data_IF_916434892426
#
_entry.id   IF_916434892426
#
_cell.length_a   1.000
_cell.length_b   1.000
_cell.length_c   1.000
_cell.angle_alpha   90.00
_cell.angle_beta   90.00
_cell.angle_gamma   90.00
#
_symmetry.space_group_name_H-M   'P 1'
#
loop_
_entity.id
_entity.type
_entity.pdbx_description
1 polymer ?
#
# COMPACT_ATOMS: atom_id res chain seq x y z
N UNK A 1 28.02 -18.62 14.62
CA UNK A 1 28.08 -18.17 13.09
C UNK A 1 26.24 -17.91 13.55
N UNK A 2 25.76 -16.66 13.35
CA UNK A 2 24.47 -16.67 13.16
C UNK A 2 24.02 -16.13 11.30
N UNK A 3 22.68 -16.96 11.72
CA UNK A 3 21.80 -17.29 10.18
C UNK A 3 20.96 -15.96 10.14
N UNK A 4 21.33 -15.61 9.23
CA UNK A 4 20.75 -14.16 8.17
C UNK A 4 18.87 -15.00 8.94
N UNK A 5 18.75 -13.74 9.72
CA UNK A 5 16.75 -13.98 10.00
C UNK A 5 16.49 -14.42 8.30
N UNK A 6 15.74 -15.45 7.70
CA UNK A 6 14.89 -15.25 6.84
C UNK A 6 13.86 -14.47 7.19
N UNK A 7 13.23 -13.62 6.29
CA UNK A 7 12.41 -12.59 6.47
C UNK A 7 10.77 -13.51 6.43
N UNK A 8 10.63 -14.21 7.62
CA UNK A 8 9.27 -15.21 7.68
C UNK A 8 8.08 -13.94 7.54
N UNK A 9 7.97 -13.99 6.11
CA UNK A 9 6.84 -13.53 5.64
C UNK A 9 5.74 -14.02 5.88
N UNK A 10 5.21 -14.30 6.58
CA UNK A 10 3.18 -14.99 7.18
C UNK A 10 2.13 -14.33 6.22
N UNK A 11 2.68 -15.30 4.43
CA UNK A 11 1.45 -14.82 3.93
C UNK A 11 0.08 -14.70 4.33
N UNK A 12 -0.16 -15.00 5.25
CA UNK A 12 -1.61 -14.44 5.99
C UNK A 12 -1.93 -13.59 6.55
N UNK A 13 -0.54 -12.37 7.12
CA UNK A 13 -0.28 -11.64 7.84
C UNK A 13 -1.08 -10.58 7.00
N UNK A 14 -1.88 -10.00 6.57
CA UNK A 14 -2.35 -8.70 5.59
C UNK A 14 -1.84 -7.28 6.36
N UNK A 15 -1.49 -6.45 5.64
CA UNK A 15 -0.68 -5.48 6.34
C UNK A 15 -0.91 -3.81 5.55
N UNK A 16 -1.14 -3.36 6.45
CA UNK A 16 -0.91 -1.61 6.05
C UNK A 16 0.08 -0.80 6.83
N UNK A 17 0.38 -0.48 6.47
CA UNK A 17 1.65 1.01 7.25
C UNK A 17 1.23 1.83 6.39
N UNK A 18 1.29 3.15 7.34
CA UNK A 18 0.71 4.44 7.03
C UNK A 18 1.95 5.45 7.02
N UNK A 19 2.72 6.35 6.62
CA UNK A 19 4.03 7.02 7.23
C UNK A 19 2.86 8.74 6.56
N UNK A 20 3.62 9.58 7.42
CA UNK A 20 3.13 10.87 7.20
C UNK A 20 4.20 11.68 6.25
N UNK A 21 4.08 12.45 5.28
CA UNK A 21 5.07 13.46 4.51
C UNK A 21 4.79 14.06 4.17
N UNK A 22 4.94 15.44 5.15
CA UNK A 22 4.27 16.60 4.87
C UNK A 22 2.82 16.64 4.98
N UNK A 23 2.23 17.26 4.00
CA UNK A 23 0.29 16.80 3.51
C UNK A 23 0.32 15.91 2.82
N UNK A 24 1.28 14.74 2.76
CA UNK A 24 0.87 13.70 1.97
C UNK A 24 0.33 12.20 3.11
N UNK A 25 0.16 11.34 2.91
CA UNK A 25 0.04 10.39 3.48
C UNK A 25 0.66 9.25 2.64
N UNK A 26 1.59 8.15 2.72
CA UNK A 26 2.49 7.21 1.52
C UNK A 26 2.04 6.06 2.59
N UNK A 27 1.30 5.27 2.02
CA UNK A 27 1.32 3.73 2.76
C UNK A 27 1.83 2.69 1.82
N UNK A 28 1.91 1.60 2.47
CA UNK A 28 2.48 0.51 2.06
C UNK A 28 1.15 -0.97 2.19
N UNK A 29 1.22 -1.54 1.25
CA UNK A 29 -0.63 -2.03 1.70
C UNK A 29 0.42 -3.68 1.70
N UNK A 30 0.28 -5.07 2.02
CA UNK A 30 0.24 -6.35 1.78
C UNK A 30 -1.14 -7.13 2.01
N UNK A 31 -2.48 -7.42 0.66
CA UNK A 31 -3.60 -7.59 1.10
C UNK A 31 -3.85 -9.19 0.35
N UNK A 32 -2.75 -9.99 0.77
CA UNK A 32 -2.17 -11.03 0.61
C UNK A 32 -2.23 -11.67 -1.08
N UNK A 33 -3.25 -11.51 -1.60
CA UNK A 33 -2.80 -11.70 -3.16
C UNK A 33 -2.30 -10.05 -3.80
N UNK A 34 -2.20 -9.62 -3.71
CA UNK A 34 -1.85 -8.07 -3.96
C UNK A 34 -1.15 -7.43 -3.20
N UNK A 35 -0.01 -6.96 -3.20
CA UNK A 35 1.00 -5.84 -2.16
C UNK A 35 1.22 -4.49 -2.97
N UNK A 36 2.12 -3.65 -2.42
CA UNK A 36 1.84 -1.87 -3.18
C UNK A 36 2.05 -1.07 -2.44
N UNK A 37 2.17 0.14 -2.69
CA UNK A 37 2.34 1.60 -2.10
C UNK A 37 0.68 2.44 -2.57
N UNK A 38 0.56 2.68 -1.39
CA UNK A 38 -0.54 3.47 -1.52
C UNK A 38 -0.39 5.34 -1.50
N UNK A 39 -0.75 6.23 -2.09
CA UNK A 39 -0.93 7.63 -1.55
C UNK A 39 -2.23 8.53 -1.63
N UNK A 40 -2.17 9.03 -0.38
CA UNK A 40 -3.65 10.36 0.03
C UNK A 40 -1.95 11.72 -0.91
N UNK A 41 -2.80 12.67 -1.15
CA UNK A 41 -2.31 13.53 -1.46
C UNK A 41 -2.63 14.74 -0.25
N UNK A 42 -3.67 14.87 0.63
CA UNK A 42 -3.98 15.46 1.29
C UNK A 42 -4.32 14.63 2.90
N UNK A 43 -3.60 14.75 3.70
CA UNK A 43 -3.47 13.93 5.11
C UNK A 43 -5.59 14.77 5.91
N UNK A 44 -5.79 14.30 6.52
CA UNK A 44 -6.42 14.36 7.44
C UNK A 44 -5.83 15.17 8.25
N UNK A 45 -6.66 15.93 8.91
CA UNK A 45 -6.37 16.44 10.49
C UNK A 45 -7.26 16.12 11.74
N UNK A 46 -8.26 15.16 11.79
CA UNK A 46 -8.90 14.54 12.36
C UNK A 46 -9.20 13.46 11.90
N UNK A 47 -10.13 12.77 12.53
CA UNK A 47 -10.67 11.47 11.98
C UNK A 47 -12.49 12.03 11.75
N UNK A 48 -12.45 11.38 10.68
CA UNK A 48 -13.46 11.16 10.37
C UNK A 48 -14.22 10.02 9.33
N UNK A 49 -15.46 9.88 8.75
CA UNK A 49 -16.11 8.92 8.43
C UNK A 49 -16.15 9.53 6.73
N UNK A 50 -15.06 10.22 6.58
CA UNK A 50 -15.11 10.36 5.34
C UNK A 50 -14.40 10.05 4.37
N UNK A 51 -14.47 9.69 3.19
CA UNK A 51 -14.14 8.94 2.21
C UNK A 51 -12.98 9.75 1.63
N UNK A 52 -11.77 9.88 2.17
CA UNK A 52 -10.73 10.56 1.25
C UNK A 52 -10.26 10.03 0.37
N UNK A 53 -9.70 10.21 -0.73
CA UNK A 53 -9.40 9.72 -2.18
C UNK A 53 -8.53 9.28 -2.02
N UNK A 54 -7.37 8.17 -2.50
CA UNK A 54 -6.01 7.93 -2.84
C UNK A 54 -5.37 7.30 -4.33
N UNK A 55 -4.80 7.12 -4.32
CA UNK A 55 -4.13 6.07 -5.43
C UNK A 55 -3.43 4.82 -5.38
N UNK A 56 -3.16 4.30 -5.86
CA UNK A 56 -2.35 3.25 -5.42
C UNK A 56 -1.69 2.61 -6.55
N UNK A 57 -0.32 1.55 -6.73
CA UNK A 57 0.11 1.35 -7.60
C UNK A 57 0.96 0.03 -6.96
N UNK A 58 0.91 -1.37 -7.46
CA UNK A 58 1.11 -2.72 -7.16
C UNK A 58 1.28 -3.71 -7.70
N UNK A 59 1.07 -4.92 -7.48
CA UNK A 59 1.75 -6.18 -8.08
C UNK A 59 1.12 -7.25 -7.27
N UNK A 60 0.27 -8.00 -8.35
CA UNK A 60 -0.31 -9.58 -7.81
C UNK A 60 1.01 -10.24 -7.77
N UNK A 61 0.75 -10.81 -6.92
CA UNK A 61 1.58 -11.50 -6.10
C UNK A 61 2.23 -12.90 -6.26
N UNK A 62 1.01 -13.33 -7.18
CA UNK A 62 1.46 -15.23 -8.10
C UNK A 62 2.04 -14.90 -9.05
N UNK A 63 1.68 -14.28 -10.12
CA UNK A 63 1.89 -14.23 -11.63
C UNK A 63 2.46 -12.71 -11.70
N UNK A 64 2.59 -12.33 -10.56
CA UNK A 64 3.65 -10.66 -10.70
C UNK A 64 3.61 -9.61 -11.34
N UNK A 65 1.88 -9.47 -11.88
CA UNK A 65 1.58 -8.51 -12.73
C UNK A 65 1.62 -7.43 -11.86
N UNK A 66 2.48 -6.02 -12.60
CA UNK A 66 2.21 -4.67 -12.32
C UNK A 66 1.09 -3.63 -12.24
N UNK A 67 0.23 -3.19 -11.63
CA UNK A 67 -0.48 -2.59 -11.35
C UNK A 67 -0.73 -1.23 -11.97
N UNK A 68 -0.36 -0.42 -12.03
CA UNK A 68 -0.42 1.79 -12.40
C UNK A 68 -1.09 2.05 -13.31
N UNK A 69 -0.99 3.43 -12.85
CA UNK A 69 -1.63 4.71 -13.63
C UNK A 69 -2.86 5.21 -13.28
N UNK A 70 -3.78 5.99 -13.83
CA UNK A 70 -4.92 6.96 -13.42
C UNK A 70 -6.37 6.08 -13.02
N UNK A 71 -6.35 4.76 -13.52
CA UNK A 71 -7.25 3.62 -13.11
C UNK A 71 -6.92 3.29 -11.97
N UNK A 72 -5.68 3.74 -11.38
CA UNK A 72 -5.24 2.80 -9.61
C UNK A 72 -5.85 3.75 -9.03
N UNK A 73 -7.06 3.50 -8.15
CA UNK A 73 -7.96 4.25 -7.71
C UNK A 73 -8.74 3.65 -6.38
N UNK A 74 -8.30 4.39 -5.38
CA UNK A 74 -9.43 3.80 -4.03
C UNK A 74 -10.04 5.35 -3.10
N UNK A 75 -10.29 4.28 -1.87
CA UNK A 75 -10.69 5.22 -0.42
C UNK A 75 -10.15 5.30 0.48
N UNK A 76 -10.03 5.81 1.54
CA UNK A 76 -9.93 5.55 3.04
C UNK A 76 -10.35 6.32 3.88
N UNK A 77 -11.08 6.09 4.83
CA UNK A 77 -11.65 6.40 6.01
C UNK A 77 -10.90 6.51 7.31
N UNK A 78 -10.77 7.53 8.22
CA UNK A 78 -10.11 7.51 9.15
C UNK A 78 -10.62 7.51 10.40
N UNK A 79 -11.61 6.36 10.79
CA UNK A 79 -13.02 6.19 11.64
C UNK A 79 -12.63 6.40 13.03
N UNK A 80 -11.76 6.87 13.27
CA UNK A 80 -11.12 7.59 14.90
C UNK A 80 -10.52 6.31 15.48
N UNK A 81 -10.20 5.82 16.81
CA UNK A 81 -9.31 5.35 17.81
C UNK A 81 -8.58 4.31 17.18
N UNK A 82 -7.73 4.46 16.43
CA UNK A 82 -7.44 3.62 15.21
C UNK A 82 -7.87 2.95 14.17
N UNK A 83 -9.06 2.87 13.96
CA UNK A 83 -9.63 2.24 13.07
C UNK A 83 -9.79 3.04 11.78
N UNK A 84 -9.98 2.00 10.76
CA UNK A 84 -9.97 2.64 9.16
C UNK A 84 -11.08 1.39 8.38
N UNK A 85 -11.29 2.15 7.46
CA UNK A 85 -12.09 1.32 6.42
C UNK A 85 -11.65 2.28 4.58
N UNK A 86 -11.98 1.02 4.06
CA UNK A 86 -11.93 1.74 2.59
C UNK A 86 -11.69 1.17 1.87
N UNK A 87 -11.52 1.34 0.36
CA UNK A 87 -11.66 0.09 -0.80
C UNK A 87 -10.62 0.42 -1.90
N UNK A 88 -10.06 -0.32 -2.69
CA UNK A 88 -9.34 -0.22 -3.85
C UNK A 88 -9.99 -1.02 -4.85
N UNK A 89 -9.87 -0.20 -5.99
CA UNK A 89 -10.51 -0.72 -6.94
C UNK A 89 -9.22 -2.23 -7.80
N UNK A 90 -9.00 -2.74 -6.99
CA UNK A 90 -8.25 -4.18 -6.75
C UNK A 90 -8.74 -5.39 -7.39
N UNK A 91 -8.73 -5.89 -9.10
CA UNK A 91 -9.45 -6.77 -9.15
C UNK A 91 -10.93 -6.51 -8.96
N UNK A 92 -11.85 -5.76 -9.35
CA UNK A 92 -13.05 -5.54 -8.48
C UNK A 92 -12.61 -4.29 -7.48
N UNK A 93 -14.08 -3.99 -7.01
CA UNK A 93 -13.72 -2.83 -5.54
C UNK A 93 -13.84 -4.29 -4.60
N UNK A 94 -12.45 -3.63 -3.90
CA UNK A 94 -11.29 -4.54 -2.68
C UNK A 94 -11.89 -3.81 -1.76
N UNK A 95 -12.81 -3.86 -0.85
CA UNK A 95 -12.66 -4.12 0.41
C UNK A 95 -12.27 -3.97 1.27
N UNK A 96 -11.50 -2.86 2.40
CA UNK A 96 -10.56 -3.29 3.32
C UNK A 96 -11.08 -2.42 4.71
N UNK A 97 -10.53 -3.08 5.96
CA UNK A 97 -10.79 -2.79 7.38
C UNK A 97 -9.89 -3.14 7.81
N UNK A 98 -9.16 -2.17 8.67
CA UNK A 98 -8.67 -1.81 9.99
C UNK A 98 -8.21 -1.04 11.26
N UNK A 99 -7.35 -2.17 12.32
CA UNK A 99 -7.33 -1.72 13.09
C UNK A 99 -5.68 -1.52 13.69
N UNK A 100 -5.33 0.24 14.02
CA UNK A 100 -4.07 -0.16 14.38
C UNK A 100 -3.58 -0.81 15.22
N UNK A 101 -2.35 -1.52 14.89
CA UNK A 101 -1.95 -2.29 15.91
C UNK A 101 -1.01 -1.21 17.05
N UNK A 102 -1.27 -1.82 18.54
CA UNK A 102 -0.62 -1.27 19.30
C UNK A 102 1.26 -0.83 19.19
N UNK A 103 1.86 -0.50 19.55
CA UNK A 103 3.27 -0.40 19.01
C UNK A 103 4.16 0.87 18.78
N UNK A 104 5.28 0.98 18.65
CA UNK A 104 6.08 2.50 18.72
C UNK A 104 5.59 3.26 17.73
N UNK A 105 5.14 4.74 18.26
CA UNK A 105 4.04 5.49 16.98
C UNK A 105 4.86 5.56 15.54
N UNK A 106 5.88 5.23 15.95
CA UNK A 106 7.10 5.20 13.78
C UNK A 106 6.83 4.22 13.24
N UNK A 107 6.00 4.56 11.81
CA UNK A 107 5.91 4.05 11.23
C UNK A 107 6.99 3.14 10.74
N UNK A 108 6.88 1.77 10.70
CA UNK A 108 8.27 0.80 10.25
C UNK A 108 8.61 0.82 9.04
N UNK A 109 8.32 2.16 8.01
CA UNK A 109 8.89 1.88 6.49
C UNK A 109 8.63 3.43 6.20
N UNK A 110 9.72 4.13 6.40
CA UNK A 110 10.09 5.26 5.54
C UNK A 110 9.34 6.15 4.25
N UNK A 111 8.89 7.37 4.35
CA UNK A 111 8.08 7.83 3.09
C UNK A 111 9.01 7.59 1.57
N UNK A 112 9.92 7.97 1.80
CA UNK A 112 11.21 7.93 0.76
C UNK A 112 11.58 6.32 0.13
N UNK A 113 11.38 5.54 1.11
CA UNK A 113 10.95 3.57 0.38
C UNK A 113 9.90 3.81 -0.35
N UNK A 114 9.01 4.36 -0.34
CA UNK A 114 7.54 3.86 -0.93
C UNK A 114 7.71 5.03 -2.35
N UNK A 115 7.88 6.28 -2.21
CA UNK A 115 8.22 6.62 -3.28
C UNK A 115 9.20 6.39 -4.24
N UNK A 116 9.74 5.92 -4.21
CA UNK A 116 11.37 4.92 -4.62
C UNK A 116 10.52 3.65 -5.82
N UNK A 117 9.92 2.91 -4.76
CA UNK A 117 8.52 1.88 -5.51
C UNK A 117 7.78 2.09 -6.16
N UNK A 118 6.92 3.56 -6.14
CA UNK A 118 5.97 3.77 -6.72
C UNK A 118 6.49 4.29 -7.85
N UNK A 119 8.04 4.76 -7.87
CA UNK A 119 8.48 5.54 -9.51
C UNK A 119 8.89 4.31 -10.04
N UNK A 120 9.56 3.56 -9.39
CA UNK A 120 9.56 1.79 -9.97
C UNK A 120 7.98 1.15 -10.54
N UNK A 121 7.39 1.46 -10.25
CA UNK A 121 5.93 0.77 -11.15
C UNK A 121 5.68 2.13 -12.14
N UNK A 122 6.07 1.29 -13.06
CA UNK A 122 6.05 2.39 -14.58
C UNK A 122 5.98 1.77 -15.79
N UNK A 123 5.54 2.04 -17.04
CA UNK A 123 5.62 1.31 -18.60
C UNK A 123 7.20 0.55 -18.69
N UNK A 124 8.06 1.60 -18.31
CA UNK A 124 9.25 0.48 -18.84
C UNK A 124 9.65 -0.78 -18.29
N UNK A 125 9.56 -0.44 -16.77
CA UNK A 125 9.56 -1.72 -15.80
C UNK A 125 8.71 -2.88 -16.24
N UNK A 126 7.54 -2.58 -16.97
CA UNK A 126 6.43 -3.04 -17.39
C UNK A 126 7.10 -3.83 -18.27
N UNK A 127 6.74 -3.23 -19.80
CA UNK A 127 6.98 -3.98 -20.56
C UNK A 127 8.76 -4.76 -20.62
N UNK A 128 9.56 -4.57 -19.73
CA UNK A 128 10.78 -5.50 -19.74
C UNK A 128 10.38 -6.58 -18.54
N UNK A 129 9.86 -6.69 -17.65
CA UNK A 129 8.83 -8.01 -17.27
C UNK A 129 8.20 -8.74 -18.13
N UNK A 130 7.48 -8.03 -18.96
CA UNK A 130 6.45 -8.76 -20.01
C UNK A 130 7.53 -9.38 -21.49
N UNK A 131 8.35 -8.69 -21.73
CA UNK A 131 9.67 -8.86 -22.45
C UNK A 131 10.50 -10.25 -22.69
N UNK A 132 10.66 -10.59 -21.01
CA UNK A 132 11.46 -11.41 -20.24
C UNK A 132 10.43 -12.56 -20.02
N UNK A 133 9.04 -12.09 -20.35
CA UNK A 133 8.13 -13.64 -19.46
C UNK A 133 7.58 -14.51 -21.18
N UNK A 134 7.78 -13.65 -22.27
CA UNK A 134 7.74 -14.49 -23.63
C UNK A 134 9.02 -14.31 -24.20
#
# INVERSE_FOLDING_TARGET
>A
MREPSSNNFDPNSLSLILTLDGAKIWGAYDFGQFSGNLLLESRPYGASNEALPLKWRGRENDEGEMDFGDHCYGHIAFNGNGRISGMLNLFGDCEFFGVRQPGPGTALRPAASMKQEWVGYNTSAYSYEESNRW
#
